data_IF_504142331331
#
_entry.id   IF_504142331331
#
_cell.length_a   1.000
_cell.length_b   1.000
_cell.length_c   1.000
_cell.angle_alpha   90.00
_cell.angle_beta   90.00
_cell.angle_gamma   90.00
#
_symmetry.space_group_name_H-M   'P 1'
#
loop_
_entity.id
_entity.type
_entity.pdbx_description
1 polymer ?
#
# COMPACT_ATOMS: atom_id res chain seq x y z
N UNK A 1 -8.14 -24.12 -7.80
CA UNK A 1 -6.56 -24.20 -8.19
C UNK A 1 -5.80 -23.61 -7.08
N UNK A 2 -4.41 -24.56 -6.88
CA UNK A 2 -3.39 -23.87 -6.04
C UNK A 2 -2.53 -22.74 -6.80
N UNK A 3 -2.74 -21.42 -5.51
CA UNK A 3 -1.99 -20.92 -5.97
C UNK A 3 -0.79 -20.21 -5.18
N UNK A 4 0.48 -19.86 -5.81
CA UNK A 4 1.30 -20.13 -4.96
C UNK A 4 1.98 -18.05 -5.17
N UNK A 5 2.21 -17.22 -4.13
CA UNK A 5 2.78 -16.06 -3.82
C UNK A 5 4.40 -16.17 -3.47
N UNK A 6 4.69 -15.90 -4.10
CA UNK A 6 6.85 -15.33 -3.52
C UNK A 6 6.43 -13.90 -3.38
N UNK A 7 7.39 -13.24 -2.20
CA UNK A 7 7.28 -12.25 -2.14
C UNK A 7 8.48 -12.01 -1.25
N UNK A 8 9.14 -11.13 -1.55
CA UNK A 8 10.50 -9.68 -0.96
C UNK A 8 9.79 -8.77 0.00
N UNK A 9 10.69 -8.45 1.15
CA UNK A 9 10.28 -7.46 1.81
C UNK A 9 9.45 -7.86 2.68
N UNK A 10 8.31 -8.96 3.34
CA UNK A 10 7.86 -9.20 4.18
C UNK A 10 8.50 -9.42 5.60
N UNK A 11 7.96 -8.98 6.42
CA UNK A 11 8.34 -8.46 7.61
C UNK A 11 6.78 -8.77 8.65
N UNK A 12 7.55 -9.04 10.03
CA UNK A 12 6.55 -9.03 11.15
C UNK A 12 5.93 -7.33 11.01
N UNK A 13 7.08 -6.30 10.76
CA UNK A 13 6.47 -4.91 10.94
C UNK A 13 6.43 -4.04 9.35
N UNK A 14 5.77 -5.00 8.36
CA UNK A 14 6.03 -4.67 6.77
C UNK A 14 4.45 -4.55 6.96
N UNK A 15 4.27 -3.26 6.04
CA UNK A 15 2.67 -3.07 5.37
C UNK A 15 2.15 -3.51 4.30
N UNK A 16 1.90 -2.91 3.58
CA UNK A 16 1.62 -2.89 2.15
C UNK A 16 1.49 -4.42 1.56
N UNK A 17 2.67 -4.90 1.63
CA UNK A 17 3.06 -6.47 0.73
C UNK A 17 2.33 -7.03 1.56
N UNK A 18 2.63 -7.45 3.26
CA UNK A 18 2.03 -8.33 4.20
C UNK A 18 0.46 -7.91 3.88
N UNK A 19 0.13 -7.11 4.31
CA UNK A 19 -1.77 -7.02 3.97
C UNK A 19 -2.25 -7.69 2.62
N UNK A 20 -1.50 -7.36 1.77
CA UNK A 20 -1.98 -7.84 0.32
C UNK A 20 -1.67 -9.54 0.19
N UNK A 21 -0.67 -10.02 0.62
CA UNK A 21 -0.48 -11.57 0.70
C UNK A 21 -1.93 -11.83 1.34
N UNK A 22 -1.65 -11.08 2.83
CA UNK A 22 -2.83 -12.40 3.76
C UNK A 22 -4.78 -11.58 3.17
N UNK A 23 -4.73 -10.68 2.82
CA UNK A 23 -6.22 -10.63 2.17
C UNK A 23 -5.93 -11.31 0.83
N UNK A 24 -5.60 -11.64 -0.15
CA UNK A 24 -5.22 -12.08 -1.66
C UNK A 24 -5.23 -13.52 -0.48
N UNK A 25 -4.42 -13.92 0.23
CA UNK A 25 -4.97 -15.76 0.79
C UNK A 25 -6.21 -15.65 1.54
N UNK A 26 -6.98 -15.36 2.08
CA UNK A 26 -8.23 -15.41 2.55
C UNK A 26 -9.16 -15.69 1.28
N UNK A 27 -8.87 -14.53 0.41
CA UNK A 27 -10.14 -14.35 -0.22
C UNK A 27 -9.78 -15.68 -1.38
N UNK A 28 -8.82 -15.94 -1.91
CA UNK A 28 -8.56 -16.81 -2.69
C UNK A 28 -8.86 -18.24 -1.93
N UNK A 29 -8.70 -18.34 -0.53
CA UNK A 29 -9.37 -19.77 0.16
C UNK A 29 -10.63 -19.82 0.31
N UNK A 30 -11.43 -18.98 0.42
CA UNK A 30 -12.97 -18.50 0.83
C UNK A 30 -13.39 -18.97 -0.49
N UNK A 31 -13.45 -18.68 -1.87
CA UNK A 31 -13.24 -19.02 -3.26
C UNK A 31 -13.21 -20.63 -3.45
N UNK A 32 -12.89 -21.28 -2.92
CA UNK A 32 -12.28 -23.02 -2.74
C UNK A 32 -11.04 -23.24 -3.03
N UNK A 33 -10.07 -22.22 -3.33
CA UNK A 33 -8.58 -22.23 -3.90
C UNK A 33 -7.38 -22.45 -2.36
N UNK A 34 -6.50 -22.79 -2.96
CA UNK A 34 -5.66 -23.36 -1.75
C UNK A 34 -4.39 -22.35 -2.48
N UNK A 35 -3.97 -21.43 -1.64
CA UNK A 35 -3.16 -20.12 -1.55
C UNK A 35 -2.02 -21.01 -0.55
N UNK A 36 -0.55 -21.15 -0.91
CA UNK A 36 0.54 -20.98 -0.55
C UNK A 36 1.56 -19.73 -0.74
N UNK A 37 1.96 -19.17 0.29
CA UNK A 37 3.07 -17.68 0.32
C UNK A 37 4.14 -17.71 0.84
N UNK A 38 5.32 -17.94 0.22
CA UNK A 38 6.45 -17.82 0.44
C UNK A 38 7.55 -16.79 0.88
N UNK A 39 8.08 -16.95 1.89
CA UNK A 39 8.43 -15.45 2.23
C UNK A 39 9.67 -15.45 3.21
N UNK A 40 10.39 -14.16 2.99
CA UNK A 40 11.55 -14.32 3.70
C UNK A 40 12.00 -14.50 4.96
N UNK A 41 13.06 -15.43 5.75
CA UNK A 41 13.00 -15.92 6.95
C UNK A 41 14.42 -15.90 7.38
N UNK A 42 14.69 -16.30 9.11
CA UNK A 42 16.00 -16.82 9.34
C UNK A 42 16.12 -18.55 9.14
N UNK A 43 15.18 -19.33 8.57
CA UNK A 43 14.91 -20.40 8.64
C UNK A 43 14.17 -21.13 7.98
N UNK A 44 13.89 -22.50 7.51
CA UNK A 44 12.79 -22.66 6.86
C UNK A 44 12.26 -23.14 8.08
N UNK A 45 10.67 -22.85 7.72
CA UNK A 45 9.43 -23.18 8.35
C UNK A 45 8.46 -23.27 7.36
N UNK A 46 7.25 -24.01 7.52
CA UNK A 46 6.00 -24.07 6.86
C UNK A 46 5.29 -24.13 8.33
N UNK A 47 3.57 -23.19 8.07
CA UNK A 47 2.85 -23.41 8.94
C UNK A 47 1.45 -22.64 8.18
N UNK A 48 0.27 -23.21 8.70
CA UNK A 48 -1.13 -23.17 8.57
C UNK A 48 -1.47 -21.87 9.03
N UNK A 49 -1.67 -20.83 8.12
CA UNK A 49 -2.58 -19.96 8.83
C UNK A 49 -4.33 -19.40 8.16
N UNK A 50 -4.76 -18.35 8.93
CA UNK A 50 -5.72 -18.20 7.96
C UNK A 50 -5.99 -17.18 6.63
N UNK A 51 -4.67 -16.95 6.43
CA UNK A 51 -4.25 -17.01 4.91
C UNK A 51 -3.55 -17.48 3.85
N UNK A 52 -3.92 -19.21 4.16
CA UNK A 52 -3.07 -20.29 3.97
C UNK A 52 -2.09 -20.69 4.46
N UNK A 53 -1.14 -21.92 3.46
CA UNK A 53 -0.07 -22.07 4.09
C UNK A 53 1.41 -21.22 3.78
N UNK A 54 2.17 -20.56 4.87
CA UNK A 54 3.24 -19.89 4.64
C UNK A 54 4.38 -21.08 5.13
N UNK A 55 5.56 -20.66 4.32
CA UNK A 55 6.33 -21.18 3.74
C UNK A 55 7.64 -19.65 3.64
N UNK A 56 8.59 -20.39 5.08
CA UNK A 56 9.25 -19.26 5.82
C UNK A 56 11.01 -19.79 4.77
N UNK A 57 11.66 -19.14 3.90
CA UNK A 57 12.88 -19.56 3.53
C UNK A 57 13.95 -18.82 4.01
N UNK A 58 15.19 -19.69 4.14
CA UNK A 58 16.52 -18.77 4.47
C UNK A 58 16.96 -17.79 3.93
N UNK A 59 16.76 -16.94 4.14
CA UNK A 59 17.47 -15.46 3.14
C UNK A 59 18.39 -14.45 3.66
N UNK A 60 18.72 -13.59 3.36
CA UNK A 60 19.71 -12.55 2.90
C UNK A 60 19.32 -11.23 4.02
N UNK A 61 20.04 -10.71 5.00
CA UNK A 61 19.30 -9.64 5.33
C UNK A 61 19.91 -8.50 4.69
N UNK A 62 19.16 -7.21 4.39
CA UNK A 62 19.50 -6.56 3.57
C UNK A 62 20.18 -5.07 4.35
N UNK A 63 20.97 -4.76 4.61
CA UNK A 63 21.63 -3.77 5.27
C UNK A 63 20.96 -2.50 4.88
N UNK A 64 21.15 -1.85 6.34
CA UNK A 64 20.45 -0.32 6.49
C UNK A 64 18.61 -0.47 6.19
N UNK A 65 17.99 -1.72 5.73
CA UNK A 65 16.53 -1.90 5.63
C UNK A 65 15.74 -1.60 6.52
N UNK A 66 16.43 -1.63 7.78
CA UNK A 66 15.75 -1.58 9.08
C UNK A 66 15.13 -3.28 8.99
N UNK A 67 15.69 -4.23 9.17
CA UNK A 67 15.63 -5.58 9.03
C UNK A 67 14.83 -6.39 7.94
N UNK A 68 14.69 -5.80 6.92
CA UNK A 68 14.27 -6.43 5.71
C UNK A 68 14.80 -7.73 5.23
N UNK A 69 13.98 -8.97 4.69
CA UNK A 69 15.31 -9.60 4.29
C UNK A 69 14.66 -9.91 2.86
N UNK A 70 15.91 -10.64 1.85
CA UNK A 70 15.61 -10.93 0.41
C UNK A 70 15.90 -12.04 0.08
N UNK A 71 15.12 -13.03 -0.31
CA UNK A 71 15.65 -14.10 -1.36
C UNK A 71 16.58 -14.21 -2.26
N UNK A 72 17.54 -14.79 -2.34
CA UNK A 72 18.53 -14.90 -3.29
C UNK A 72 18.84 -16.04 -3.56
N UNK A 73 18.27 -17.58 -2.94
CA UNK A 73 18.52 -18.53 -3.47
C UNK A 73 17.52 -19.19 -4.12
N UNK A 74 17.46 -19.00 -5.78
CA UNK A 74 16.29 -19.28 -6.48
C UNK A 74 15.89 -20.66 -6.85
N UNK A 75 17.52 -21.42 -6.38
CA UNK A 75 17.40 -22.87 -6.70
C UNK A 75 16.71 -23.49 -5.69
N UNK A 76 16.95 -23.24 -4.39
CA UNK A 76 15.89 -23.52 -3.42
C UNK A 76 14.65 -23.27 -3.67
N UNK A 77 14.06 -22.01 -4.22
CA UNK A 77 12.40 -21.61 -4.89
C UNK A 77 11.95 -22.29 -5.78
N UNK A 78 13.76 -22.90 -6.84
CA UNK A 78 12.42 -23.38 -7.99
C UNK A 78 11.85 -24.88 -7.91
N UNK A 79 13.34 -25.64 -6.68
CA UNK A 79 12.33 -27.19 -6.02
C UNK A 79 11.14 -26.80 -5.90
N UNK A 80 11.04 -25.80 -4.63
CA UNK A 80 9.73 -25.60 -4.08
C UNK A 80 8.47 -25.69 -4.53
N UNK A 81 8.84 -24.53 -6.05
CA UNK A 81 7.62 -25.06 -6.98
C UNK A 81 7.53 -26.15 -7.58
N UNK A 82 8.38 -26.79 -8.00
CA UNK A 82 8.31 -28.43 -8.79
C UNK A 82 7.56 -29.35 -7.25
N UNK A 83 8.19 -28.78 -6.01
CA UNK A 83 7.42 -29.76 -5.36
C UNK A 83 5.98 -29.77 -4.61
N UNK A 84 5.58 -28.09 -4.57
CA UNK A 84 4.38 -27.94 -4.43
C UNK A 84 3.29 -27.80 -5.97
N UNK A 85 3.81 -27.90 -6.59
CA UNK A 85 3.32 -27.94 -7.80
C UNK A 85 1.72 -27.17 -7.98
N UNK A 86 1.99 -25.74 -8.00
CA UNK A 86 1.37 -24.74 -8.17
C UNK A 86 0.64 -24.52 -9.59
N UNK A 87 -0.42 -24.37 -9.74
CA UNK A 87 -1.57 -24.09 -10.67
C UNK A 87 -1.28 -22.56 -11.35
N UNK A 88 -0.96 -21.96 -10.83
CA UNK A 88 -0.44 -19.83 -10.57
C UNK A 88 0.92 -19.46 -10.11
N UNK A 89 1.87 -18.83 -10.68
CA UNK A 89 2.63 -18.33 -9.78
C UNK A 89 2.51 -16.95 -9.50
N UNK A 90 2.46 -15.93 -8.40
CA UNK A 90 2.96 -14.72 -8.26
C UNK A 90 3.62 -14.14 -7.47
N UNK A 91 4.53 -13.33 -8.17
CA UNK A 91 5.60 -12.98 -7.48
C UNK A 91 5.70 -11.01 -7.08
N UNK A 92 5.83 -10.76 -5.75
CA UNK A 92 5.88 -9.57 -5.24
C UNK A 92 7.61 -9.12 -5.12
N UNK A 93 7.98 -9.20 -6.33
CA UNK A 93 9.76 -8.71 -6.56
C UNK A 93 9.73 -8.20 -7.98
N UNK A 94 10.39 -7.31 -8.23
CA UNK A 94 10.78 -6.88 -9.58
C UNK A 94 11.78 -7.30 -10.09
N UNK A 95 13.14 -7.17 -9.00
CA UNK A 95 14.70 -7.69 -8.72
C UNK A 95 15.03 -9.18 -8.90
N UNK A 96 15.18 -9.70 -7.87
CA UNK A 96 15.76 -10.70 -7.53
C UNK A 96 15.02 -12.11 -8.14
N UNK A 97 13.32 -11.81 -7.95
CA UNK A 97 13.33 -13.10 -8.24
C UNK A 97 12.49 -12.88 -9.81
N UNK A 98 12.75 -11.58 -10.28
CA UNK A 98 12.45 -11.58 -11.68
C UNK A 98 12.56 -12.62 -12.91
N UNK A 99 13.52 -13.62 -12.73
CA UNK A 99 13.37 -14.89 -13.18
C UNK A 99 12.88 -15.77 -13.48
N UNK A 100 12.12 -16.23 -12.02
CA UNK A 100 11.44 -17.35 -11.78
C UNK A 100 10.26 -16.67 -12.72
N UNK A 101 9.63 -16.12 -13.24
CA UNK A 101 8.39 -15.68 -14.43
C UNK A 101 8.62 -16.75 -15.92
N UNK A 102 9.70 -15.98 -16.66
CA UNK A 102 10.48 -16.86 -17.75
C UNK A 102 10.39 -18.50 -17.20
N UNK A 103 10.74 -18.99 -16.17
CA UNK A 103 11.11 -20.37 -15.84
C UNK A 103 9.74 -20.77 -15.73
N UNK A 104 9.01 -20.68 -14.99
CA UNK A 104 7.39 -21.52 -14.64
C UNK A 104 6.85 -21.41 -16.38
N UNK A 105 6.61 -19.46 -16.45
CA UNK A 105 6.25 -20.41 -18.07
C UNK A 105 6.65 -21.00 -18.56
N UNK A 106 7.86 -21.47 -19.38
CA UNK A 106 8.72 -22.38 -19.66
C UNK A 106 8.25 -23.78 -19.19
N UNK A 107 7.72 -24.11 -18.30
CA UNK A 107 6.92 -25.01 -17.49
C UNK A 107 5.75 -25.14 -17.43
N UNK A 108 4.67 -24.62 -18.63
CA UNK A 108 3.28 -24.65 -18.38
C UNK A 108 2.68 -23.80 -17.28
N UNK A 109 3.25 -23.05 -16.38
CA UNK A 109 2.56 -22.43 -14.95
C UNK A 109 2.76 -20.75 -15.56
N UNK A 110 1.61 -20.54 -15.61
CA UNK A 110 0.97 -19.32 -15.73
C UNK A 110 1.85 -17.72 -14.72
N UNK A 111 2.09 -17.27 -14.71
CA UNK A 111 2.63 -16.65 -13.57
C UNK A 111 2.89 -14.98 -14.14
N UNK A 112 2.69 -14.67 -12.49
CA UNK A 112 2.33 -12.81 -12.66
C UNK A 112 2.72 -11.92 -11.77
N UNK A 113 3.53 -10.65 -12.06
CA UNK A 113 4.52 -10.23 -11.60
C UNK A 113 3.82 -8.48 -10.61
N UNK A 114 3.46 -8.50 -9.93
CA UNK A 114 3.44 -7.62 -8.91
C UNK A 114 4.28 -6.16 -9.10
N UNK A 115 3.96 -5.18 -9.47
CA UNK A 115 4.32 -4.06 -9.38
C UNK A 115 4.03 -3.15 -8.26
N UNK A 116 4.28 -3.03 -7.07
CA UNK A 116 4.22 -2.36 -5.79
C UNK A 116 5.00 -1.42 -5.76
N UNK A 117 6.27 -0.74 -6.53
CA UNK A 117 7.13 -0.11 -6.59
C UNK A 117 6.77 0.99 -7.58
N UNK A 118 7.21 2.26 -7.97
CA UNK A 118 7.60 2.86 -8.90
C UNK A 118 9.05 2.80 -8.83
N UNK A 119 9.56 1.52 -9.74
CA UNK A 119 11.21 1.71 -9.86
C UNK A 119 11.93 2.65 -10.36
N UNK A 120 11.46 3.98 -11.35
CA UNK A 120 11.46 5.41 -11.94
C UNK A 120 11.65 6.34 -10.22
N UNK A 121 10.58 6.44 -9.80
CA UNK A 121 10.90 6.74 -8.24
C UNK A 121 12.02 6.41 -7.35
N UNK A 122 11.81 5.27 -7.00
CA UNK A 122 13.01 4.82 -6.16
C UNK A 122 14.47 4.67 -6.97
N UNK A 123 14.72 4.68 -7.87
CA UNK A 123 15.88 5.30 -8.45
C UNK A 123 16.66 6.94 -8.50
N UNK A 124 15.00 7.61 -8.44
CA UNK A 124 15.56 8.94 -8.52
C UNK A 124 15.89 9.35 -7.28
N UNK A 125 14.99 8.60 -5.71
CA UNK A 125 15.10 9.03 -4.51
C UNK A 125 16.34 8.81 -4.07
N UNK A 126 17.23 7.39 -4.74
CA UNK A 126 18.64 6.78 -3.68
C UNK A 126 19.84 7.01 -4.63
N UNK A 127 19.45 7.36 -6.14
CA UNK A 127 20.68 7.66 -6.91
C UNK A 127 20.77 9.14 -7.87
N UNK A 128 21.60 10.19 -7.69
CA UNK A 128 21.30 10.98 -8.64
C UNK A 128 21.85 11.41 -9.65
N UNK A 129 21.43 10.36 -10.36
CA UNK A 129 21.31 9.93 -11.99
C UNK A 129 20.32 9.59 -12.29
N UNK A 130 19.96 10.52 -13.67
CA UNK A 130 18.65 9.86 -14.29
C UNK A 130 19.06 8.11 -15.46
N UNK A 131 18.41 7.17 -14.50
CA UNK A 131 18.44 6.19 -15.18
C UNK A 131 16.97 5.65 -16.09
N UNK A 132 16.28 6.72 -16.26
CA UNK A 132 14.94 6.04 -17.07
C UNK A 132 15.13 5.22 -18.14
N UNK A 133 16.09 5.50 -19.01
CA UNK A 133 16.58 4.20 -20.12
C UNK A 133 16.71 2.95 -19.85
N UNK A 134 17.47 2.62 -18.12
CA UNK A 134 18.13 1.45 -18.02
C UNK A 134 16.78 1.04 -16.89
N UNK A 135 15.84 1.48 -16.46
CA UNK A 135 14.35 1.28 -15.89
C UNK A 135 13.81 0.72 -16.88
N UNK A 136 13.36 1.22 -18.19
CA UNK A 136 12.76 0.94 -19.57
C UNK A 136 12.90 -0.38 -19.54
N UNK A 137 14.37 -0.45 -20.16
CA UNK A 137 15.42 -1.83 -20.00
C UNK A 137 14.68 -2.81 -19.62
N UNK A 138 14.92 -2.84 -17.93
CA UNK A 138 14.52 -3.62 -17.18
C UNK A 138 13.18 -3.78 -17.18
N UNK A 139 11.96 -2.85 -17.42
CA UNK A 139 10.80 -3.28 -17.16
C UNK A 139 10.44 -4.13 -18.43
N UNK A 140 10.85 -4.00 -19.79
CA UNK A 140 10.51 -4.74 -21.15
C UNK A 140 11.23 -5.98 -20.93
N UNK A 141 12.53 -6.07 -20.12
CA UNK A 141 12.56 -7.66 -19.79
C UNK A 141 11.67 -8.19 -18.43
N UNK A 142 11.36 -7.27 -17.98
CA UNK A 142 10.53 -7.64 -16.54
C UNK A 142 9.16 -8.22 -17.45
N UNK A 143 8.51 -7.57 -18.13
CA UNK A 143 7.32 -7.78 -18.89
C UNK A 143 6.90 -8.71 -19.70
N UNK A 144 8.40 -9.51 -20.65
CA UNK A 144 9.00 -10.47 -21.32
C UNK A 144 9.17 -11.57 -20.69
N UNK A 145 9.37 -11.56 -18.99
CA UNK A 145 9.50 -12.91 -18.74
C UNK A 145 8.04 -13.47 -18.04
N UNK A 146 6.92 -12.91 -17.76
CA UNK A 146 5.63 -13.11 -17.11
C UNK A 146 4.56 -13.27 -17.88
N UNK A 147 3.52 -14.04 -17.97
CA UNK A 147 2.43 -14.16 -18.32
C UNK A 147 1.64 -12.30 -18.02
N UNK A 148 1.51 -11.88 -16.93
CA UNK A 148 1.08 -10.65 -16.88
C UNK A 148 2.20 -9.86 -15.74
N UNK A 149 1.84 -8.42 -16.11
CA UNK A 149 2.66 -7.25 -15.18
C UNK A 149 0.95 -6.76 -14.69
N UNK A 150 0.92 -6.86 -13.37
CA UNK A 150 -0.25 -6.24 -12.15
C UNK A 150 0.54 -5.36 -11.93
N UNK A 151 -0.10 -4.12 -12.62
CA UNK A 151 -0.37 -2.63 -11.84
C UNK A 151 -1.26 -2.28 -11.10
N UNK A 152 -1.05 -1.69 -9.92
CA UNK A 152 -2.47 -1.27 -8.91
C UNK A 152 -3.19 0.10 -9.01
N UNK A 153 -2.74 1.19 -9.73
CA UNK A 153 -2.79 2.38 -10.37
C UNK A 153 -2.62 3.11 -11.48
N UNK A 154 -3.08 3.69 -12.50
CA UNK A 154 -2.91 4.17 -12.94
C UNK A 154 -1.20 4.72 -12.92
N UNK A 155 -0.56 5.35 -12.30
CA UNK A 155 0.78 5.74 -11.57
C UNK A 155 1.23 4.81 -12.10
N UNK A 156 1.18 3.90 -10.89
CA UNK A 156 1.55 2.46 -11.34
C UNK A 156 2.15 1.47 -12.45
N UNK A 157 1.16 1.88 -13.58
CA UNK A 157 0.89 1.50 -15.00
C UNK A 157 1.77 2.00 -15.54
N UNK A 158 1.96 3.48 -15.74
CA UNK A 158 2.35 4.60 -16.43
C UNK A 158 3.95 3.85 -16.89
N UNK A 159 4.55 3.08 -16.16
CA UNK A 159 6.18 2.83 -16.64
C UNK A 159 5.78 1.85 -17.40
N UNK A 160 5.01 0.91 -17.15
CA UNK A 160 4.96 -0.38 -18.43
C UNK A 160 3.98 0.48 -19.29
N UNK A 161 2.98 1.29 -19.68
CA UNK A 161 2.62 2.06 -20.52
C UNK A 161 3.44 2.74 -21.23
N UNK A 162 4.47 3.14 -20.91
CA UNK A 162 5.45 4.12 -21.79
C UNK A 162 6.17 3.36 -22.29
N UNK A 163 6.64 1.87 -22.01
CA UNK A 163 7.24 1.38 -22.94
C UNK A 163 6.42 -0.03 -24.07
N UNK A 164 4.97 0.26 -23.95
CA UNK A 164 4.35 -0.80 -24.67
C UNK A 164 4.15 -1.91 -24.51
N UNK A 165 4.00 -2.03 -22.68
CA UNK A 165 3.84 -3.36 -22.42
C UNK A 165 2.25 -3.78 -23.01
N UNK A 166 2.27 -5.21 -23.27
CA UNK A 166 0.79 -6.01 -24.11
C UNK A 166 0.16 -6.54 -23.29
N UNK A 167 1.43 -7.13 -21.88
CA UNK A 167 0.58 -8.41 -21.05
C UNK A 167 0.21 -7.40 -19.25
N UNK A 168 0.22 -6.31 -19.54
CA UNK A 168 -0.49 -4.89 -18.00
C UNK A 168 -1.60 -5.39 -18.06
N UNK A 169 -2.08 -5.56 -16.57
CA UNK A 169 -3.56 -5.59 -15.85
C UNK A 169 -3.49 -4.48 -15.03
N UNK A 170 -4.19 -3.72 -14.54
CA UNK A 170 -4.73 -3.26 -13.89
C UNK A 170 -5.74 -3.33 -13.07
N UNK A 171 -5.00 -3.34 -11.52
CA UNK A 171 -5.72 -4.47 -10.69
C UNK A 171 -5.62 -3.36 -9.48
N UNK A 172 -6.64 -3.11 -8.86
CA UNK A 172 -6.05 -1.50 -7.18
C UNK A 172 -6.33 -3.22 -6.70
N UNK A 173 -5.52 -2.42 -5.14
CA UNK A 173 -5.29 -3.35 -3.71
C UNK A 173 -7.01 -2.48 -3.42
N UNK A 174 -7.37 -3.63 -2.42
CA UNK A 174 -8.70 -3.28 -1.50
C UNK A 174 -8.25 -2.63 -0.23
N UNK A 175 -9.26 -2.37 0.43
CA UNK A 175 -9.27 -2.14 2.12
C UNK A 175 -10.90 -2.83 2.84
N UNK A 176 -9.99 -3.07 4.21
CA UNK A 176 -10.59 -3.69 5.02
C UNK A 176 -12.03 -2.98 5.49
N UNK A 177 -12.87 -2.64 5.08
CA UNK A 177 -14.08 -1.52 5.35
C UNK A 177 -14.55 -2.85 6.85
N UNK A 178 -15.13 -3.64 7.00
CA UNK A 178 -15.06 -4.25 8.44
C UNK A 178 -14.48 -3.56 9.25
N UNK A 179 -12.84 -3.51 9.07
CA UNK A 179 -11.92 -3.43 10.33
C UNK A 179 -11.41 -1.83 10.35
N UNK A 180 -11.83 -1.11 9.01
CA UNK A 180 -11.86 0.50 8.98
C UNK A 180 -13.00 1.21 9.06
N UNK A 181 -13.56 2.22 9.49
CA UNK A 181 -15.40 2.78 9.68
C UNK A 181 -15.19 3.75 10.19
N UNK A 182 -15.80 4.58 10.21
CA UNK A 182 -16.34 5.74 10.99
C UNK A 182 -16.99 5.56 12.17
N UNK A 183 -17.05 4.50 12.31
CA UNK A 183 -17.56 4.13 13.62
C UNK A 183 -16.95 3.35 14.75
N UNK A 184 -15.22 3.31 14.62
CA UNK A 184 -14.15 3.57 15.58
C UNK A 184 -13.99 4.50 16.13
N UNK A 185 -14.37 5.82 15.93
CA UNK A 185 -14.29 7.11 16.07
C UNK A 185 -14.34 6.95 17.91
N UNK A 186 -13.03 7.38 18.53
CA UNK A 186 -13.81 7.52 19.86
C UNK A 186 -12.99 8.82 20.39
N UNK A 187 -13.66 10.03 20.89
CA UNK A 187 -14.04 10.75 21.77
C UNK A 187 -12.86 11.22 22.64
N UNK A 188 -12.32 9.94 23.65
CA UNK A 188 -11.29 10.26 24.45
C UNK A 188 -9.81 9.90 23.98
N UNK A 189 -9.82 8.93 23.30
CA UNK A 189 -8.31 8.70 22.69
C UNK A 189 -8.00 9.78 21.54
N UNK A 190 -9.14 10.71 21.02
CA UNK A 190 -9.12 11.79 19.87
C UNK A 190 -8.11 13.20 21.41
N UNK A 191 -9.13 13.02 22.30
CA UNK A 191 -8.67 14.37 23.21
C UNK A 191 -7.19 13.78 23.87
N UNK A 192 -6.85 12.40 24.08
CA UNK A 192 -6.07 12.02 24.28
C UNK A 192 -4.55 12.55 23.55
N UNK A 193 -4.57 12.22 22.50
CA UNK A 193 -3.89 12.62 21.09
C UNK A 193 -3.37 13.87 20.72
N UNK A 194 -5.02 14.24 20.22
CA UNK A 194 -4.87 16.13 20.09
C UNK A 194 -4.18 16.75 21.17
N UNK A 195 -4.05 16.54 22.45
CA UNK A 195 -3.27 17.22 23.78
C UNK A 195 -3.77 18.93 23.84
N UNK A 196 -5.26 18.54 23.88
CA UNK A 196 -5.94 20.55 23.68
C UNK A 196 -6.03 20.75 22.65
N UNK A 197 -4.86 20.85 21.42
CA UNK A 197 -5.43 21.36 19.93
C UNK A 197 -6.37 20.97 19.36
N UNK A 198 -6.74 22.09 18.87
CA UNK A 198 -8.35 22.06 17.65
C UNK A 198 -8.55 20.34 16.91
N UNK A 199 -6.86 20.65 16.09
CA UNK A 199 -6.95 19.81 15.17
C UNK A 199 -6.34 18.67 15.36
N UNK A 200 -6.51 17.44 14.93
CA UNK A 200 -5.67 16.16 15.09
C UNK A 200 -5.14 15.56 13.56
N UNK A 201 -3.78 15.83 13.77
CA UNK A 201 -3.37 14.96 11.88
C UNK A 201 -2.89 14.00 12.45
N UNK A 202 -2.89 13.35 11.04
CA UNK A 202 -2.07 11.47 11.75
C UNK A 202 -1.49 11.64 10.29
N UNK A 203 -0.04 11.16 10.58
CA UNK A 203 0.68 10.13 9.40
C UNK A 203 0.27 8.80 10.15
N UNK A 204 0.15 8.12 8.97
CA UNK A 204 -0.29 6.71 8.95
C UNK A 204 1.10 5.74 8.25
N UNK A 205 2.17 5.56 8.25
CA UNK A 205 2.81 4.88 7.63
C UNK A 205 4.28 4.48 8.01
N UNK A 206 5.51 3.82 7.09
CA UNK A 206 6.72 3.74 7.16
C UNK A 206 7.32 4.85 7.35
N UNK A 207 8.24 4.86 8.46
CA UNK A 207 9.30 6.30 8.64
C UNK A 207 10.39 5.75 7.39
N UNK A 208 10.66 6.08 6.75
CA UNK A 208 11.64 5.71 5.45
C UNK A 208 11.53 7.03 4.72
N UNK A 209 13.03 7.50 3.52
CA UNK A 209 13.45 8.42 3.19
C UNK A 209 12.10 8.38 2.01
N UNK A 210 11.71 6.78 1.25
CA UNK A 210 10.93 7.09 -0.25
C UNK A 210 9.32 7.57 0.15
N UNK A 211 9.11 7.70 1.70
CA UNK A 211 7.75 8.11 1.85
C UNK A 211 7.64 9.67 2.82
N UNK A 212 9.01 10.62 2.67
CA UNK A 212 9.46 11.59 3.13
C UNK A 212 8.72 11.72 4.45
N UNK A 213 8.42 11.34 5.43
CA UNK A 213 7.59 11.28 6.20
C UNK A 213 7.85 13.11 7.59
N UNK A 214 9.32 13.18 7.01
CA UNK A 214 9.59 14.68 7.65
C UNK A 214 8.76 15.64 7.17
N UNK A 215 7.93 15.70 5.67
CA UNK A 215 7.20 16.52 5.12
C UNK A 215 5.82 16.88 5.96
N UNK A 216 5.49 15.96 6.95
CA UNK A 216 4.30 16.34 7.61
C UNK A 216 4.26 17.21 9.10
N UNK A 217 5.84 16.92 9.44
CA UNK A 217 5.64 18.26 10.65
C UNK A 217 6.60 19.21 9.64
N UNK A 218 7.14 19.69 9.21
CA UNK A 218 7.67 20.63 8.32
C UNK A 218 6.27 21.16 7.95
N UNK A 219 5.42 20.62 7.45
CA UNK A 219 3.60 21.41 6.82
C UNK A 219 3.37 21.87 8.39
N UNK A 220 3.60 21.57 9.56
CA UNK A 220 3.04 21.01 10.89
C UNK A 220 3.29 22.57 11.74
N UNK A 221 4.75 23.05 11.42
CA UNK A 221 5.45 24.20 11.76
C UNK A 221 5.31 25.30 10.93
N UNK A 222 4.75 25.10 9.56
CA UNK A 222 4.15 26.31 9.00
C UNK A 222 2.65 26.25 8.69
N UNK A 223 1.64 25.13 9.04
CA UNK A 223 0.78 26.03 10.27
C UNK A 223 0.45 26.47 11.41
N UNK A 224 1.63 26.41 12.04
CA UNK A 224 1.58 27.26 13.06
C UNK A 224 2.12 28.46 13.33
N UNK A 225 2.88 28.67 12.42
CA UNK A 225 3.36 30.20 11.63
C UNK A 225 1.94 30.87 11.51
N UNK A 226 1.10 30.21 10.48
CA UNK A 226 -0.18 30.47 10.28
C UNK A 226 -1.26 30.79 11.48
N UNK A 227 -0.87 30.08 12.96
CA UNK A 227 -1.63 30.23 14.05
C UNK A 227 -2.51 29.26 13.96
N UNK A 228 -2.80 28.05 13.24
CA UNK A 228 -3.55 27.15 12.97
C UNK A 228 -3.58 25.99 14.21
N UNK A 229 -3.99 26.21 15.23
CA UNK A 229 -3.77 24.72 16.33
C UNK A 229 -3.86 23.12 16.11
N UNK A 230 -3.00 23.02 15.74
CA UNK A 230 -3.00 21.44 15.28
C UNK A 230 -1.98 20.96 15.90
N UNK A 231 -2.18 19.24 16.32
CA UNK A 231 -1.32 18.64 16.78
C UNK A 231 -1.25 16.78 15.83
N UNK A 232 0.55 16.97 15.66
CA UNK A 232 0.49 15.85 14.70
C UNK A 232 1.05 14.64 15.32
N UNK A 233 0.46 13.32 14.72
CA UNK A 233 0.53 11.80 15.47
C UNK A 233 1.36 11.16 14.18
N UNK A 234 2.28 10.68 14.56
CA UNK A 234 3.10 9.47 13.40
C UNK A 234 2.27 8.24 14.00
N UNK A 235 1.66 7.07 13.56
CA UNK A 235 1.22 5.87 13.34
C UNK A 235 2.49 4.83 12.57
N UNK A 236 3.83 4.45 13.22
CA UNK A 236 4.96 3.53 12.48
C UNK A 236 5.86 4.21 13.03
N UNK A 237 6.91 3.04 12.41
CA UNK A 237 8.60 2.77 12.46
C UNK A 237 8.77 3.16 11.34
N UNK A 238 10.25 2.97 11.42
CA UNK A 238 11.28 2.80 10.20
C UNK A 238 12.92 3.60 10.47
N UNK A 239 13.85 3.58 9.79
CA UNK A 239 14.97 3.63 9.21
C UNK A 239 14.79 5.10 10.07
N UNK A 240 14.32 6.25 9.82
CA UNK A 240 13.62 7.76 9.95
C UNK A 240 13.73 8.18 11.77
N UNK A 241 13.28 7.33 12.46
CA UNK A 241 12.52 7.06 13.53
C UNK A 241 13.30 8.16 14.52
N UNK A 242 14.90 7.91 15.11
CA UNK A 242 15.38 8.71 15.69
C UNK A 242 15.77 10.23 14.92
N UNK A 243 16.24 10.31 13.41
CA UNK A 243 16.21 11.58 13.16
C UNK A 243 14.88 12.50 13.37
N UNK A 244 14.15 12.18 12.67
CA UNK A 244 12.33 12.40 13.04
C UNK A 244 11.76 12.94 14.49
N UNK A 245 12.18 12.15 14.95
CA UNK A 245 12.20 12.97 16.67
C UNK A 245 13.27 14.27 16.94
N UNK A 246 14.73 14.00 16.74
CA UNK A 246 15.37 15.22 16.68
C UNK A 246 14.82 15.97 16.33
N UNK A 247 14.38 15.88 14.80
CA UNK A 247 14.20 17.35 13.86
C UNK A 247 12.81 17.99 14.10
N UNK A 248 11.65 17.28 14.95
CA UNK A 248 10.54 17.97 15.47
C UNK A 248 10.25 18.49 16.92
N UNK A 249 11.73 18.29 17.43
CA UNK A 249 11.71 18.89 19.07
C UNK A 249 10.85 21.09 18.67
N UNK A 250 10.23 20.42 19.63
CA UNK A 250 9.47 22.25 19.91
C UNK A 250 7.98 22.38 19.22
N UNK A 251 7.90 21.34 18.40
CA UNK A 251 6.55 21.19 17.63
C UNK A 251 5.80 20.31 18.20
N UNK A 252 4.10 20.07 17.95
CA UNK A 252 3.41 19.64 18.61
C UNK A 252 3.31 17.89 17.83
N UNK A 253 3.98 16.90 18.05
CA UNK A 253 3.98 16.14 17.64
C UNK A 253 4.26 14.65 18.64
N UNK A 254 3.51 13.83 18.27
CA UNK A 254 3.71 12.92 18.99
C UNK A 254 4.33 11.52 18.08
N UNK A 255 4.68 10.44 18.62
CA UNK A 255 5.62 9.32 18.00
C UNK A 255 5.23 8.15 18.63
N UNK A 256 3.68 6.97 18.11
CA UNK A 256 3.33 6.38 18.76
C UNK A 256 4.49 4.78 18.44
N UNK A 257 4.57 4.85 17.31
CA UNK A 257 5.60 3.67 16.85
C UNK A 257 4.62 2.73 16.22
N UNK A 258 5.34 1.37 16.09
CA UNK A 258 4.38 0.63 15.34
C UNK A 258 3.82 0.04 16.02
N UNK A 259 2.25 -0.13 15.60
CA UNK A 259 1.39 -0.42 15.92
C UNK A 259 0.62 -1.62 15.47
N UNK A 260 0.75 -2.74 15.83
CA UNK A 260 0.45 -4.20 15.29
C UNK A 260 -1.06 -4.54 15.47
N UNK A 261 -1.64 -3.86 16.06
CA UNK A 261 -3.16 -4.45 16.69
C UNK A 261 -3.98 -2.78 15.57
N UNK A 262 -4.44 -3.68 14.55
CA UNK A 262 -5.13 -3.62 13.55
C UNK A 262 -6.37 -2.15 13.74
N UNK A 263 -7.22 -2.85 15.13
CA UNK A 263 -8.38 -2.38 15.76
C UNK A 263 -7.81 -0.68 16.26
N UNK A 264 -6.64 -0.71 16.72
CA UNK A 264 -6.05 0.46 17.68
C UNK A 264 -5.45 1.31 16.21
N UNK A 265 -4.97 1.18 15.08
CA UNK A 265 -5.05 1.70 14.21
C UNK A 265 -6.34 2.41 13.52
N UNK A 266 -7.34 1.43 13.11
CA UNK A 266 -8.38 1.86 12.78
C UNK A 266 -9.23 3.02 14.21
N UNK A 267 -9.19 3.17 14.65
CA UNK A 267 -9.78 4.05 15.75
C UNK A 267 -8.63 5.09 15.64
N UNK A 268 -7.66 5.24 16.08
CA UNK A 268 -6.45 6.49 15.48
C UNK A 268 -7.22 7.00 14.29
N UNK A 269 -7.44 6.36 13.35
CA UNK A 269 -7.26 7.08 12.15
C UNK A 269 -8.66 7.54 11.96
N UNK A 270 -9.89 6.98 12.57
CA UNK A 270 -11.34 7.21 12.81
C UNK A 270 -11.60 8.68 13.52
N UNK A 271 -10.55 8.83 14.45
CA UNK A 271 -10.37 9.84 15.73
C UNK A 271 -9.49 11.16 14.94
N UNK A 272 -9.13 10.58 13.86
CA UNK A 272 -8.34 11.75 13.42
C UNK A 272 -9.05 13.19 12.26
N UNK A 273 -8.54 14.40 12.14
CA UNK A 273 -9.66 15.52 11.43
C UNK A 273 -8.79 14.97 9.80
N UNK A 274 -7.64 14.90 9.86
CA UNK A 274 -6.82 15.33 8.23
C UNK A 274 -6.00 13.70 8.62
N UNK A 275 -5.48 12.73 7.24
CA UNK A 275 -4.30 12.01 7.15
C UNK A 275 -3.27 12.80 6.28
N UNK A 276 -2.03 12.53 6.34
CA UNK A 276 -0.73 12.83 6.00
C UNK A 276 -0.46 11.73 4.97
N UNK A 277 -0.31 11.90 3.83
CA UNK A 277 0.58 10.99 3.06
C UNK A 277 1.36 11.16 2.18
N UNK A 278 2.77 12.23 2.47
CA UNK A 278 3.40 12.65 1.64
C UNK A 278 4.59 12.06 0.65
N UNK A 279 4.34 11.06 0.65
CA UNK A 279 5.27 9.80 -0.18
C UNK A 279 5.21 9.82 -1.26
N UNK A 280 6.16 11.17 -2.51
CA UNK A 280 5.79 11.06 -3.80
C UNK A 280 5.99 9.73 -4.73
N UNK A 281 5.82 8.82 -4.56
CA UNK A 281 6.36 7.59 -5.39
C UNK A 281 5.61 6.94 -4.48
N UNK A 282 4.15 6.73 -3.98
CA UNK A 282 3.56 5.96 -3.86
C UNK A 282 2.38 4.98 -5.06
N UNK A 283 2.60 4.44 -5.36
CA UNK A 283 1.81 3.10 -6.32
C UNK A 283 0.67 2.91 -5.65
N UNK A 284 -0.23 2.65 -4.43
CA UNK A 284 -1.60 2.73 -4.04
C UNK A 284 -1.58 3.82 -2.76
N UNK A 285 -0.34 3.45 -1.63
CA UNK A 285 -0.69 3.54 -0.23
C UNK A 285 -2.04 3.49 0.63
N UNK A 286 -1.99 1.90 0.72
CA UNK A 286 -3.16 1.60 1.48
C UNK A 286 -3.32 2.14 2.81
N UNK A 287 -2.61 2.93 3.55
CA UNK A 287 -2.96 3.85 4.52
C UNK A 287 -3.38 4.99 4.25
N UNK A 288 -3.45 5.45 3.18
CA UNK A 288 -4.04 6.74 2.90
C UNK A 288 -5.69 6.02 2.35
N UNK A 289 -6.28 4.86 1.80
CA UNK A 289 -7.34 4.52 1.69
C UNK A 289 -7.88 3.59 2.86
N UNK A 290 -7.00 3.41 4.25
CA UNK A 290 -7.60 3.24 5.00
C UNK A 290 -7.86 4.09 6.47
N UNK A 291 -7.68 5.34 5.67
CA UNK A 291 -8.25 6.60 6.16
C UNK A 291 -9.35 7.17 6.02
N UNK A 292 -9.56 6.89 4.68
CA UNK A 292 -10.98 7.20 3.78
C UNK A 292 -11.72 6.23 4.54
N UNK A 293 -11.43 4.94 4.29
CA UNK A 293 -12.68 3.96 5.29
C UNK A 293 -12.83 4.66 6.27
N UNK A 294 -11.65 5.29 7.36
CA UNK A 294 -12.37 5.30 8.64
C UNK A 294 -12.70 6.69 8.82
N UNK A 295 -13.34 7.56 7.39
CA UNK A 295 -13.61 8.66 7.38
C UNK A 295 -12.88 9.93 7.26
N UNK A 296 -11.60 10.21 7.55
CA UNK A 296 -10.60 10.53 6.97
C UNK A 296 -10.18 11.38 6.16
N UNK A 297 -10.31 12.48 5.30
CA UNK A 297 -9.79 13.06 4.27
C UNK A 297 -8.53 13.07 4.36
N UNK A 298 -7.64 12.72 3.13
CA UNK A 298 -6.50 12.57 3.07
C UNK A 298 -5.69 14.00 1.92
N UNK A 299 -3.93 14.28 2.93
CA UNK A 299 -3.66 15.30 2.16
C UNK A 299 -2.85 14.49 1.72
N UNK A 300 -2.19 14.39 -0.04
CA UNK A 300 -0.96 13.58 -0.56
C UNK A 300 -0.41 14.13 -1.29
N UNK A 301 0.80 13.31 -1.68
CA UNK A 301 1.48 13.88 -2.61
C UNK A 301 1.37 13.93 -4.58
N UNK A 302 1.21 15.29 -4.86
CA UNK A 302 0.71 15.26 -6.14
C UNK A 302 1.17 14.22 -7.51
N UNK A 303 2.37 13.74 -7.24
CA UNK A 303 3.00 13.04 -7.87
C UNK A 303 3.25 11.64 -7.38
N UNK A 304 1.92 11.69 -6.44
CA UNK A 304 1.80 9.93 -5.91
C UNK A 304 0.51 9.43 -6.53
N UNK A 305 0.29 8.37 -6.35
CA UNK A 305 -1.14 7.21 -7.09
C UNK A 305 -2.18 7.47 -6.02
N UNK A 306 -1.94 8.57 -5.31
CA UNK A 306 -3.23 8.64 -3.96
C UNK A 306 -4.08 9.66 -4.36
N UNK A 307 -3.56 10.10 -5.33
CA UNK A 307 -4.65 11.42 -5.59
C UNK A 307 -5.55 10.75 -6.68
N UNK A 308 -5.32 9.40 -7.33
CA UNK A 308 -6.65 8.60 -8.46
C UNK A 308 -7.87 8.16 -7.94
N UNK A 309 -7.45 7.59 -6.09
CA UNK A 309 -8.99 7.37 -5.67
C UNK A 309 -8.99 8.65 -4.61
N UNK A 310 -8.93 10.13 -4.18
CA UNK A 310 -9.14 10.92 -3.14
C UNK A 310 -10.43 11.84 -4.60
N UNK A 311 -10.48 11.51 -5.74
CA UNK A 311 -11.54 12.02 -6.92
C UNK A 311 -12.92 11.15 -6.84
N UNK A 312 -13.45 11.76 -6.74
CA UNK A 312 -15.19 10.91 -6.66
C UNK A 312 -15.27 11.51 -8.38
N UNK A 313 -15.12 12.94 -8.49
CA UNK A 313 -15.55 13.15 -10.05
C UNK A 313 -14.47 14.46 -10.69
N UNK A 314 -14.42 15.23 -11.71
CA UNK A 314 -14.11 16.46 -11.92
C UNK A 314 -14.13 17.41 -11.09
N UNK A 315 -14.90 17.29 -10.09
CA UNK A 315 -15.17 18.95 -9.48
C UNK A 315 -15.24 18.40 -7.83
N UNK A 316 -15.39 17.15 -7.66
CA UNK A 316 -15.51 16.60 -6.13
C UNK A 316 -14.61 15.88 -5.82
N UNK A 317 -14.00 15.64 -4.41
CA UNK A 317 -12.79 15.34 -3.71
C UNK A 317 -12.77 14.91 -2.26
N UNK A 318 -12.25 14.18 -1.42
CA UNK A 318 -12.68 13.56 -0.37
C UNK A 318 -11.23 13.58 -0.05
N UNK A 319 -10.36 15.01 -0.50
CA UNK A 319 -9.02 15.16 0.26
C UNK A 319 -8.34 16.20 -1.10
N UNK A 320 -7.01 16.38 -0.65
CA UNK A 320 -6.22 17.02 -1.73
C UNK A 320 -5.05 16.76 -1.79
N UNK A 321 -4.31 17.12 -3.13
CA UNK A 321 -2.88 16.87 -3.18
C UNK A 321 -2.22 17.96 -3.24
N UNK A 322 -1.43 17.43 -2.76
CA UNK A 322 0.15 18.96 -3.06
C UNK A 322 0.96 18.67 -3.56
N UNK A 323 1.72 19.99 -3.81
CA UNK A 323 3.01 20.32 -4.30
C UNK A 323 4.28 19.26 -2.95
N UNK A 324 5.60 18.91 -3.40
CA UNK A 324 6.08 18.17 -2.95
C UNK A 324 7.29 18.98 -2.07
N UNK A 325 6.53 19.82 -0.97
CA UNK A 325 7.14 20.95 -0.06
C UNK A 325 6.11 21.16 1.18
N UNK A 326 6.33 21.91 2.30
CA UNK A 326 6.02 21.89 3.33
C UNK A 326 4.88 22.87 3.20
N UNK A 327 4.91 23.81 2.15
CA UNK A 327 3.98 25.11 2.44
C UNK A 327 2.99 24.81 1.28
N UNK A 328 3.12 23.88 0.39
CA UNK A 328 1.64 23.41 0.03
C UNK A 328 1.20 22.64 0.68
N UNK A 329 1.91 21.40 1.12
CA UNK A 329 1.22 20.55 2.29
C UNK A 329 0.14 21.37 3.04
N UNK A 330 1.12 22.63 3.91
CA UNK A 330 0.00 23.30 4.69
C UNK A 330 -1.42 23.85 3.95
N UNK A 331 -1.11 24.74 2.78
CA UNK A 331 -2.39 25.11 2.47
C UNK A 331 -3.27 24.37 2.14
N UNK A 332 -2.70 22.65 1.60
CA UNK A 332 -4.06 22.16 1.67
C UNK A 332 -4.14 21.42 2.49
N UNK A 333 -3.70 21.23 4.01
CA UNK A 333 -4.45 20.98 5.16
C UNK A 333 -5.71 21.97 5.47
N UNK A 334 -5.37 23.28 5.44
CA UNK A 334 -5.65 24.94 5.47
C UNK A 334 -7.22 24.69 4.79
N UNK A 335 -6.64 24.27 3.59
CA UNK A 335 -8.44 24.07 2.42
C UNK A 335 -9.20 22.94 3.12
N UNK A 336 -8.94 22.05 3.73
CA UNK A 336 -9.14 20.91 4.35
C UNK A 336 -9.56 21.04 5.60
N UNK A 337 -9.37 21.68 6.22
CA UNK A 337 -9.96 22.64 7.40
C UNK A 337 -11.13 23.20 7.04
N UNK A 338 -11.15 24.00 6.07
CA UNK A 338 -11.82 24.60 6.16
C UNK A 338 -13.28 23.76 5.51
N UNK A 339 -12.81 22.74 4.29
CA UNK A 339 -14.35 22.12 4.17
C UNK A 339 -14.38 21.28 5.27
N UNK A 340 -14.01 21.06 6.23
CA UNK A 340 -14.55 19.82 7.15
C UNK A 340 -15.52 20.77 8.05
N UNK A 341 -15.66 22.27 8.27
CA UNK A 341 -16.03 23.17 9.27
C UNK A 341 -17.55 23.80 8.02
N UNK A 342 -17.15 23.32 6.61
CA UNK A 342 -18.40 24.29 6.13
C UNK A 342 -19.01 22.68 5.16
N UNK A 343 -18.67 21.71 4.95
CA UNK A 343 -19.14 20.39 4.75
C UNK A 343 -19.01 19.37 5.36
N UNK A 344 -20.07 19.19 6.81
CA UNK A 344 -20.11 17.92 7.20
C UNK A 344 -20.95 16.69 7.56
N UNK A 345 -20.91 16.36 5.85
CA UNK A 345 -20.89 14.82 4.85
C UNK A 345 -19.33 14.45 4.70
N UNK A 346 -18.35 15.67 4.59
CA UNK A 346 -17.04 15.27 4.31
C UNK A 346 -16.46 13.63 4.42
N UNK A 347 -16.49 13.38 6.28
CA UNK A 347 -16.26 12.40 6.73
C UNK A 347 -16.95 10.91 6.28
N UNK A 348 -18.45 11.37 5.56
CA UNK A 348 -19.17 10.55 5.46
C UNK A 348 -18.96 9.93 4.04
N UNK A 349 -18.39 10.80 2.94
CA UNK A 349 -18.10 10.75 1.49
C UNK A 349 -16.40 9.91 1.66
N UNK A 350 -15.70 10.23 2.21
CA UNK A 350 -14.72 9.60 2.81
C UNK A 350 -14.44 7.86 2.63
N UNK A 351 -15.88 7.91 3.54
CA UNK A 351 -15.88 6.28 3.76
C UNK A 351 -16.33 5.43 2.58
N UNK A 352 -17.65 6.50 2.08
CA UNK A 352 -18.34 5.97 0.64
C UNK A 352 -17.23 5.83 -0.36
N UNK A 353 -16.24 6.86 -0.56
CA UNK A 353 -15.68 6.50 -1.70
C UNK A 353 -14.88 5.35 -1.54
N UNK A 354 -14.14 5.19 0.06
CA UNK A 354 -13.49 4.12 0.02
C UNK A 354 -13.90 2.39 -0.68
N UNK A 355 -15.51 2.49 -0.34
CA UNK A 355 -16.21 1.16 -0.92
C UNK A 355 -15.89 1.08 -2.20
N UNK A 356 -15.25 1.51 -3.03
CA UNK A 356 -15.08 1.19 -4.41
C UNK A 356 -14.35 0.45 -4.66
N UNK A 357 -13.41 0.37 -3.55
CA UNK A 357 -12.12 -0.35 -3.23
C UNK A 357 -11.95 -1.54 -2.40
N UNK A 358 -13.31 -2.50 -2.25
CA UNK A 358 -13.27 -3.39 -1.49
C UNK A 358 -12.08 -4.48 -1.76
N UNK A 359 -11.79 -5.12 -1.01
CA UNK A 359 -10.63 -6.64 -1.24
C UNK A 359 -11.62 -7.88 -1.93
N UNK A 360 -12.74 -7.63 -2.34
CA UNK A 360 -13.64 -9.07 -3.04
C UNK A 360 -13.33 -8.35 -4.07
N UNK A 361 -13.39 -6.95 -4.92
CA UNK A 361 -13.08 -6.77 -6.22
C UNK A 361 -11.75 -6.62 -6.66
N UNK A 362 -11.01 -6.68 -6.23
CA UNK A 362 -9.73 -7.80 -5.90
C UNK A 362 -9.34 -9.06 -6.41
N UNK A 363 -9.83 -9.92 -5.31
CA UNK A 363 -9.28 -11.01 -5.51
C UNK A 363 -10.45 -11.64 -6.79
N UNK A 364 -11.62 -11.15 -6.70
CA UNK A 364 -12.39 -11.38 -8.33
C UNK A 364 -11.44 -11.11 -9.61
N UNK A 365 -10.92 -9.87 -9.72
CA UNK A 365 -10.29 -9.82 -10.51
C UNK A 365 -8.82 -10.20 -10.92
N UNK A 366 -8.16 -10.88 -9.90
CA UNK A 366 -7.03 -11.74 -9.77
C UNK A 366 -7.30 -13.39 -10.22
N UNK A 367 -8.39 -13.44 -9.50
CA UNK A 367 -9.27 -15.34 -10.15
C UNK A 367 -8.96 -14.92 -11.77
N UNK A 368 -10.45 -13.93 -12.23
CA UNK A 368 -10.45 -13.98 -13.59
C UNK A 368 -9.29 -13.48 -14.46
N UNK A 369 -8.25 -12.91 -13.86
CA UNK A 369 -6.90 -13.33 -14.96
C UNK A 369 -6.12 -14.51 -14.40
N UNK A 370 -6.14 -15.34 -13.26
CA UNK A 370 -5.93 -16.51 -13.46
C UNK A 370 -6.83 -17.46 -14.13
N UNK A 371 -8.01 -16.91 -14.88
CA UNK A 371 -8.55 -18.16 -15.82
C UNK A 371 -9.80 -18.78 -15.05
N UNK A 372 -10.16 -18.65 -13.42
CA UNK A 372 -11.38 -19.35 -12.90
C UNK A 372 -12.65 -18.12 -13.49
N UNK A 373 -13.51 -19.18 -14.31
CA UNK A 373 -14.41 -18.68 -14.82
C UNK A 373 -15.35 -18.29 -13.53
N UNK A 374 -16.24 -17.26 -13.55
CA UNK A 374 -17.14 -17.32 -12.17
C UNK A 374 -18.25 -18.03 -12.77
N UNK A 375 -18.71 -18.88 -11.59
CA UNK A 375 -20.21 -19.74 -12.31
C UNK A 375 -21.09 -18.69 -12.34
N UNK A 376 -22.41 -19.17 -13.02
CA UNK A 376 -23.43 -18.98 -13.50
C UNK A 376 -24.32 -17.89 -12.21
N UNK A 377 -23.92 -18.95 -11.33
CA UNK A 377 -24.74 -18.24 -10.26
C UNK A 377 -24.09 -16.62 -9.07
N UNK A 378 -22.53 -16.59 -9.74
CA UNK A 378 -22.06 -15.22 -9.63
C UNK A 378 -22.39 -13.88 -10.26
N UNK A 379 -22.33 -14.47 -12.02
CA UNK A 379 -23.12 -13.79 -12.97
C UNK A 379 -24.45 -13.29 -12.51
N UNK A 380 -25.38 -14.07 -12.17
CA UNK A 380 -26.86 -13.47 -12.14
C UNK A 380 -27.06 -12.23 -10.74
N UNK A 381 -26.13 -12.01 -9.69
CA UNK A 381 -26.26 -11.15 -9.00
C UNK A 381 -25.73 -9.91 -9.17
N UNK A 382 -24.94 -9.66 -10.13
CA UNK A 382 -24.03 -8.82 -11.20
C UNK A 382 -25.44 -7.78 -11.87
N UNK A 383 -25.71 -8.81 -12.39
CA UNK A 383 -27.05 -8.36 -13.52
C UNK A 383 -28.60 -7.64 -12.49
N UNK A 384 -28.20 -7.90 -11.15
CA UNK A 384 -29.51 -7.12 -10.32
C UNK A 384 -28.67 -6.26 -9.39
N UNK A 385 -28.16 -6.05 -9.56
CA UNK A 385 -27.32 -4.58 -8.66
C UNK A 385 -26.87 -3.28 -9.71
N UNK A 386 -26.56 -3.89 -11.21
CA UNK A 386 -27.26 -2.86 -12.43
C UNK A 386 -28.06 -2.24 -12.73
#
# INVERSE_FOLDING_TARGET
MKIMHIANFYGPKSGGIRTTLHELGKGYISKGHDFVYVVPGSSFYCEETPSGTRVTVPSFILPFSGGYRVILNKRAIKRLIITLAPDRLEVSDRLTLSSLGKWAVARGIPSSVFSHESLTGLVRTYLPFNLTKFVNWHNRRLAARFTHVIATTNFAASEFRRIGTQNLAQIPLGVDLTSFSPTFYNHELRENLAKGAKYLLVHCGRLSPEKQPQRSFEALAELQKRGVDAHLVYVGGGPLWSKMRQNSKGLPVTFLGYIADRKRVATILASADISIAPGPIETFCLAALESLASGTPVVASETSAVGEFLLIDQNESVGAVAANNAIAFADAIEDLIQKLEFEPDLNKRCHEQSENYPWSSTISLMLTLHGDRPTLIQAKHRLRAA
#
